data_IF_502587542573
#
_entry.id   IF_502587542573
#
_cell.length_a   1.000
_cell.length_b   1.000
_cell.length_c   1.000
_cell.angle_alpha   90.00
_cell.angle_beta   90.00
_cell.angle_gamma   90.00
#
_symmetry.space_group_name_H-M   'P 1'
#
loop_
_entity.id
_entity.type
_entity.pdbx_description
1 polymer ?
#
# COMPACT_ATOMS: atom_id res chain seq x y z
N UNK A 1 21.77 -6.35 -2.15
CA UNK A 1 22.60 -4.64 -1.44
C UNK A 1 21.58 -3.65 -1.88
N UNK A 2 20.94 -2.31 -0.54
CA UNK A 2 20.95 -1.38 -1.41
C UNK A 2 21.35 -0.57 -2.29
N UNK A 3 20.48 -0.45 -3.71
CA UNK A 3 20.98 0.18 -4.73
C UNK A 3 20.84 1.66 -4.41
N UNK A 4 21.88 2.46 -4.91
CA UNK A 4 22.57 3.84 -4.35
C UNK A 4 20.80 4.83 -4.33
N UNK A 5 20.28 4.66 -5.32
CA UNK A 5 19.18 5.61 -5.98
C UNK A 5 18.00 5.12 -4.99
N UNK A 6 17.78 4.10 -3.81
CA UNK A 6 16.55 4.10 -2.81
C UNK A 6 16.93 5.09 -1.59
N UNK A 7 18.13 6.06 -1.79
CA UNK A 7 18.22 6.84 -0.52
C UNK A 7 17.45 8.02 -0.99
N UNK A 8 16.91 8.11 -2.46
CA UNK A 8 16.72 9.53 -3.25
C UNK A 8 15.06 9.69 -3.40
N UNK A 9 14.44 8.49 -2.82
CA UNK A 9 13.32 8.05 -3.20
C UNK A 9 12.47 7.43 -1.94
N UNK A 10 11.41 8.16 -1.50
CA UNK A 10 10.65 7.94 0.08
C UNK A 10 9.22 8.40 -0.61
N UNK A 11 8.51 7.42 0.58
CA UNK A 11 7.31 6.85 0.17
C UNK A 11 5.96 7.63 1.91
N UNK A 12 5.51 8.19 1.45
CA UNK A 12 4.44 9.08 2.64
C UNK A 12 3.32 8.42 2.22
N UNK A 13 2.87 7.53 3.40
CA UNK A 13 1.61 7.23 3.78
C UNK A 13 1.07 7.29 4.91
N UNK A 14 -0.67 7.71 4.47
CA UNK A 14 -0.98 8.34 5.65
C UNK A 14 -2.52 8.02 5.34
N UNK A 15 -3.49 8.41 6.46
CA UNK A 15 -4.75 8.69 6.51
C UNK A 15 -5.19 10.28 6.65
N UNK A 16 -6.32 10.63 5.91
CA UNK A 16 -6.88 11.93 5.99
C UNK A 16 -8.40 12.13 5.70
N UNK A 17 -8.62 12.50 6.66
CA UNK A 17 -10.53 12.71 6.25
C UNK A 17 -11.35 10.56 6.06
N UNK A 18 -11.12 10.21 6.60
CA UNK A 18 -11.21 8.74 6.23
C UNK A 18 -10.80 7.96 5.21
N UNK A 19 -9.98 8.90 3.86
CA UNK A 19 -9.23 8.44 3.26
C UNK A 19 -7.60 8.29 3.28
N UNK A 20 -7.39 7.04 2.82
CA UNK A 20 -6.05 6.84 2.55
C UNK A 20 -4.94 7.55 1.72
N UNK A 21 -3.74 8.05 1.73
CA UNK A 21 -2.96 8.08 0.47
C UNK A 21 -1.45 7.60 0.85
N UNK A 22 -0.70 7.66 -0.41
CA UNK A 22 0.19 7.49 -0.75
C UNK A 22 0.94 8.03 -1.86
N UNK A 23 2.10 9.19 -1.30
CA UNK A 23 2.67 10.03 -1.84
C UNK A 23 3.70 9.98 -1.97
N UNK A 24 4.53 9.88 -3.50
CA UNK A 24 6.00 9.69 -3.61
C UNK A 24 6.80 11.12 -3.27
N UNK A 25 7.81 11.18 -2.50
CA UNK A 25 8.36 12.06 -2.13
C UNK A 25 10.14 11.57 -2.76
N UNK A 26 10.52 12.85 -3.38
CA UNK A 26 12.01 12.56 -3.99
C UNK A 26 12.78 13.53 -3.51
N UNK A 27 14.39 13.42 -3.41
CA UNK A 27 15.29 14.06 -2.11
C UNK A 27 16.50 14.12 -3.16
N UNK A 28 16.46 14.72 -3.90
CA UNK A 28 17.69 15.07 -5.15
C UNK A 28 18.89 15.47 -3.67
N UNK A 29 20.04 15.21 -4.10
CA UNK A 29 21.43 15.61 -3.52
C UNK A 29 21.72 17.02 -3.79
N UNK A 30 21.19 17.72 -4.76
CA UNK A 30 21.31 19.03 -5.49
C UNK A 30 20.33 20.05 -5.73
N UNK A 31 19.08 19.80 -5.82
CA UNK A 31 17.93 20.07 -6.19
C UNK A 31 16.69 20.40 -4.79
N UNK A 32 15.97 21.12 -4.89
CA UNK A 32 14.93 21.21 -3.94
C UNK A 32 14.17 20.04 -3.60
N UNK A 33 13.72 19.40 -2.99
CA UNK A 33 12.73 18.08 -2.56
C UNK A 33 11.44 18.18 -3.77
N UNK A 34 11.06 17.38 -3.99
CA UNK A 34 9.60 17.09 -5.03
C UNK A 34 8.80 15.92 -4.42
N UNK A 35 7.60 16.14 -4.79
CA UNK A 35 6.73 15.30 -4.31
C UNK A 35 5.67 15.18 -5.79
N UNK A 36 5.29 14.09 -5.82
CA UNK A 36 4.16 13.43 -6.51
C UNK A 36 3.16 12.89 -5.82
N UNK A 37 1.55 13.33 -5.98
CA UNK A 37 0.47 12.31 -5.75
C UNK A 37 0.43 11.38 -6.03
N UNK A 38 0.07 10.21 -4.81
CA UNK A 38 -0.10 8.87 -5.71
C UNK A 38 -1.27 8.58 -5.50
N UNK A 39 -1.22 7.27 -5.34
CA UNK A 39 -2.81 6.23 -5.07
C UNK A 39 -3.54 7.22 -3.83
N UNK A 40 -4.81 6.70 -3.81
CA UNK A 40 -5.59 6.81 -3.28
C UNK A 40 -6.70 6.24 -3.24
N UNK A 41 -7.48 5.72 -1.33
CA UNK A 41 -8.25 4.06 -1.23
C UNK A 41 -8.91 4.68 -0.08
N UNK A 42 -10.30 3.99 0.38
CA UNK A 42 -10.63 4.74 1.54
C UNK A 42 -9.98 3.80 2.74
N UNK A 43 -9.69 4.28 4.03
CA UNK A 43 -9.20 3.26 4.89
C UNK A 43 -10.13 2.25 5.29
N UNK A 44 -9.65 1.24 5.98
CA UNK A 44 -10.70 -0.01 5.88
C UNK A 44 -10.37 -0.41 7.76
N UNK A 45 -11.73 -0.48 8.04
CA UNK A 45 -12.13 -0.85 9.42
C UNK A 45 -12.78 -2.11 9.68
N UNK A 46 -12.41 -3.04 10.82
CA UNK A 46 -13.47 -4.32 10.84
C UNK A 46 -14.69 -3.61 10.63
N UNK A 47 -15.26 -3.02 10.80
CA UNK A 47 -16.73 -2.68 10.86
C UNK A 47 -16.78 -2.73 9.16
N UNK A 48 -16.23 -2.38 7.91
CA UNK A 48 -15.99 -2.59 6.68
C UNK A 48 -15.93 -3.77 5.81
N UNK A 49 -15.27 -4.95 6.81
CA UNK A 49 -15.93 -6.50 6.75
C UNK A 49 -16.63 -6.77 6.25
N UNK A 50 -16.93 -8.03 5.15
CA UNK A 50 -18.02 -8.26 5.35
C UNK A 50 -18.78 -9.06 6.40
N UNK A 51 -20.18 -9.02 6.55
CA UNK A 51 -20.70 -9.98 8.03
C UNK A 51 -20.31 -10.87 8.16
N UNK A 52 -20.17 -12.17 6.93
CA UNK A 52 -19.78 -13.44 7.71
C UNK A 52 -18.31 -13.52 8.24
N UNK A 53 -17.30 -12.69 7.79
CA UNK A 53 -16.33 -12.41 8.45
C UNK A 53 -16.26 -11.61 9.87
N UNK A 54 -16.83 -10.30 10.00
CA UNK A 54 -17.33 -10.15 11.24
C UNK A 54 -17.92 -10.30 12.23
N UNK A 55 -18.27 -12.02 12.05
CA UNK A 55 -19.39 -12.62 12.82
C UNK A 55 -18.16 -14.29 13.28
N UNK A 56 -17.42 -13.86 12.55
CA UNK A 56 -15.76 -14.97 13.00
C UNK A 56 -14.92 -14.24 14.33
N UNK A 57 -14.99 -14.95 15.40
CA UNK A 57 -14.43 -14.52 16.46
C UNK A 57 -12.23 -15.33 15.59
N UNK A 58 -12.27 -15.92 15.15
CA UNK A 58 -10.88 -16.17 14.80
C UNK A 58 -10.72 -15.08 13.86
N UNK A 59 -11.15 -14.54 12.58
CA UNK A 59 -11.34 -13.97 11.12
C UNK A 59 -10.89 -12.35 12.51
N UNK A 60 -11.65 -11.47 13.58
CA UNK A 60 -11.74 -10.72 14.54
C UNK A 60 -10.63 -10.33 14.88
N UNK A 61 -9.95 -11.76 15.89
CA UNK A 61 -8.55 -11.58 16.08
C UNK A 61 -7.35 -11.68 15.13
N UNK A 62 -7.94 -12.11 13.87
CA UNK A 62 -6.02 -12.23 12.83
C UNK A 62 -6.59 -11.08 12.29
N UNK A 63 -7.58 -10.15 12.32
CA UNK A 63 -7.72 -8.38 11.88
C UNK A 63 -6.87 -7.61 12.89
N UNK A 64 -7.61 -8.04 14.18
CA UNK A 64 -6.91 -6.81 14.89
C UNK A 64 -5.36 -7.54 14.96
N UNK A 65 -4.82 -8.16 14.83
CA UNK A 65 -3.04 -8.78 14.74
C UNK A 65 -2.54 -8.11 13.28
N UNK A 66 -3.35 -7.83 12.50
CA UNK A 66 -2.99 -7.64 10.98
C UNK A 66 -2.78 -5.80 11.09
N UNK A 67 -4.22 -5.27 11.78
CA UNK A 67 -4.38 -4.20 11.95
C UNK A 67 -3.35 -2.94 12.81
N UNK A 68 -2.97 -3.92 14.23
CA UNK A 68 -2.03 -2.99 13.87
C UNK A 68 -0.39 -3.43 13.94
N UNK A 69 -0.24 -4.64 13.28
CA UNK A 69 0.68 -4.68 12.62
C UNK A 69 0.59 -3.34 11.49
N UNK A 70 -0.49 -2.95 10.92
CA UNK A 70 -0.44 -2.38 9.88
C UNK A 70 -0.44 -1.10 10.11
N UNK A 71 -0.40 -0.93 11.36
CA UNK A 71 -0.53 0.48 12.02
C UNK A 71 -1.81 1.11 11.81
N UNK A 72 -2.65 0.74 11.36
CA UNK A 72 -4.30 0.97 10.38
C UNK A 72 -3.85 1.40 8.98
N UNK A 73 -2.71 1.18 8.66
CA UNK A 73 -2.48 2.11 7.20
C UNK A 73 -2.78 0.77 6.23
N UNK A 74 -4.37 0.12 6.28
CA UNK A 74 -4.95 -0.61 5.44
C UNK A 74 -6.29 -0.10 4.44
N UNK A 75 -6.15 -0.90 3.27
CA UNK A 75 -7.12 -0.24 2.14
C UNK A 75 -7.40 -1.53 1.27
N UNK A 76 -8.53 -1.69 0.66
CA UNK A 76 -9.00 -2.39 0.15
C UNK A 76 -8.48 -2.77 -1.04
N UNK A 77 -8.20 -4.55 -1.18
CA UNK A 77 -7.03 -5.00 -3.05
C UNK A 77 -8.51 -4.99 -3.95
N UNK A 78 -8.04 -4.36 -4.84
CA UNK A 78 -9.18 -4.08 -6.02
C UNK A 78 -8.87 -5.02 -7.49
N UNK A 79 -8.49 -6.52 -6.88
CA UNK A 79 -8.57 -7.34 -7.68
C UNK A 79 -9.57 -8.60 -7.71
N UNK A 80 -10.61 -8.56 -6.68
CA UNK A 80 -11.71 -8.94 -6.78
C UNK A 80 -11.61 -10.02 -5.72
N UNK A 81 -10.27 -10.16 -4.98
CA UNK A 81 -10.03 -10.93 -4.06
C UNK A 81 -10.57 -11.13 -3.17
N UNK A 82 -11.55 -9.98 -2.60
CA UNK A 82 -12.32 -10.17 -1.22
C UNK A 82 -10.91 -9.79 -0.05
N UNK A 83 -10.31 -9.23 -0.44
CA UNK A 83 -8.93 -8.86 0.84
C UNK A 83 -8.70 -7.22 0.87
N UNK A 84 -7.84 -7.50 2.17
CA UNK A 84 -7.15 -5.89 2.52
C UNK A 84 -5.97 -5.73 2.53
N UNK A 85 -5.20 -5.39 1.93
CA UNK A 85 -3.84 -4.96 2.17
C UNK A 85 -2.79 -4.21 2.98
N UNK A 86 -1.62 -3.93 3.37
CA UNK A 86 -0.71 -3.05 4.18
C UNK A 86 -0.16 -2.53 3.41
N UNK A 87 -0.80 -0.86 3.12
CA UNK A 87 -0.09 -0.03 2.57
C UNK A 87 0.90 0.38 2.71
N UNK A 88 1.73 0.13 3.59
CA UNK A 88 3.11 0.90 3.81
C UNK A 88 4.58 -0.51 3.03
N UNK A 89 3.43 -1.44 2.64
CA UNK A 89 4.51 -2.25 2.11
C UNK A 89 4.04 -2.91 0.40
N UNK A 90 4.29 -1.96 -0.56
CA UNK A 90 3.89 -2.09 -1.68
C UNK A 90 4.47 -2.14 -2.72
N UNK A 91 4.60 -2.63 -4.11
CA UNK A 91 5.03 -2.82 -5.20
C UNK A 91 5.80 -1.56 -5.75
N UNK A 92 4.97 -0.30 -5.34
CA UNK A 92 5.86 0.69 -6.06
C UNK A 92 5.38 2.41 -5.04
N UNK A 93 6.26 2.87 -5.37
CA UNK A 93 6.76 4.04 -4.52
C UNK A 93 5.53 5.20 -4.06
N UNK A 94 4.58 5.06 -5.41
CA UNK A 94 3.33 6.15 -5.04
C UNK A 94 2.22 5.07 -5.27
N UNK A 95 1.77 3.78 -5.07
CA UNK A 95 1.00 2.90 -5.91
C UNK A 95 0.07 2.35 -4.60
N UNK A 96 -0.64 1.86 -4.62
CA UNK A 96 -1.89 1.04 -3.40
C UNK A 96 -2.09 -0.29 -3.48
N UNK A 97 -0.83 -0.58 -4.31
CA UNK A 97 -0.62 -1.99 -4.75
C UNK A 97 0.35 -2.70 -3.87
N UNK A 98 -0.33 -3.30 -2.82
CA UNK A 98 0.40 -4.24 -1.13
C UNK A 98 0.71 -5.48 -1.78
N UNK A 99 2.30 -5.70 -1.05
CA UNK A 99 2.51 -7.17 -1.62
C UNK A 99 2.02 -8.58 -0.38
N UNK A 100 1.48 -7.89 0.63
CA UNK A 100 0.72 -8.79 1.47
C UNK A 100 -0.35 -8.16 1.86
N UNK A 101 -1.47 -9.08 2.47
CA UNK A 101 -2.42 -8.39 3.29
C UNK A 101 -3.47 -9.63 3.63
N UNK A 102 -4.50 -9.83 3.96
CA UNK A 102 -5.75 -10.42 4.60
C UNK A 102 -6.72 -10.92 3.65
N UNK A 103 -7.14 -11.95 3.36
CA UNK A 103 -8.02 -12.15 2.72
C UNK A 103 -8.93 -13.42 3.41
N UNK A 104 -10.52 -12.60 2.52
CA UNK A 104 -11.89 -13.28 3.76
C UNK A 104 -12.40 -14.40 2.72
N UNK A 105 -13.04 -15.65 3.12
CA UNK A 105 -13.25 -16.11 2.64
C UNK A 105 -14.87 -16.26 2.58
N UNK A 106 -15.36 -15.82 1.53
CA UNK A 106 -17.33 -15.11 1.12
C UNK A 106 -17.97 -16.25 1.90
N UNK A 107 -17.70 -17.73 2.29
CA UNK A 107 -18.69 -18.65 2.26
C UNK A 107 -18.60 -19.37 3.65
N UNK A 108 -17.52 -18.78 4.44
CA UNK A 108 -17.42 -19.04 6.00
C UNK A 108 -16.46 -17.55 6.92
N UNK A 109 -16.04 -16.94 5.97
CA UNK A 109 -15.71 -15.49 6.95
C UNK A 109 -14.36 -15.74 7.35
N UNK A 110 -13.54 -17.14 6.94
CA UNK A 110 -12.36 -17.33 7.54
C UNK A 110 -11.44 -16.21 6.91
N UNK A 111 -10.38 -15.89 8.05
CA UNK A 111 -9.09 -15.00 7.08
C UNK A 111 -7.77 -15.89 6.69
N UNK A 112 -7.77 -15.56 5.75
CA UNK A 112 -6.24 -16.08 5.25
C UNK A 112 -5.66 -15.27 4.57
N UNK A 113 -4.24 -15.75 4.88
CA UNK A 113 -2.81 -14.35 3.93
C UNK A 113 -3.27 -14.24 2.90
N UNK A 114 -3.31 -12.98 2.23
CA UNK A 114 -3.04 -12.74 0.95
C UNK A 114 -1.83 -12.70 0.40
N UNK A 115 -1.55 -12.93 -0.64
CA UNK A 115 -0.27 -12.39 -1.77
C UNK A 115 -0.69 -12.34 -2.74
N UNK A 116 0.06 -11.35 -3.93
CA UNK A 116 0.03 -11.04 -4.97
C UNK A 116 0.08 -12.29 -5.89
N UNK A 117 -0.99 -12.79 -6.83
CA UNK A 117 -0.66 -13.90 -7.82
C UNK A 117 0.50 -13.73 -8.65
N UNK A 118 0.82 -12.44 -8.83
CA UNK A 118 1.86 -11.64 -9.65
C UNK A 118 2.62 -10.75 -8.86
N UNK A 119 3.68 -10.76 -8.58
CA UNK A 119 4.13 -9.01 -8.31
C UNK A 119 5.02 -8.34 -9.39
N UNK A 120 3.56 -7.34 -10.37
CA UNK A 120 4.05 -6.44 -11.39
C UNK A 120 5.11 -5.48 -10.79
N UNK A 121 6.27 -5.60 -10.33
CA UNK A 121 7.24 -4.90 -9.92
C UNK A 121 7.55 -3.86 -11.58
N UNK A 122 6.95 -3.66 -12.11
CA UNK A 122 7.84 -2.71 -12.95
C UNK A 122 8.56 -1.31 -12.19
N UNK A 123 8.09 -0.99 -11.27
CA UNK A 123 8.43 0.09 -10.36
C UNK A 123 10.24 -0.01 -10.31
N UNK A 124 11.01 -1.22 -10.72
CA UNK A 124 12.34 -0.89 -10.89
C UNK A 124 12.76 0.04 -12.55
N UNK A 125 12.04 -0.85 -13.10
CA UNK A 125 12.83 -0.11 -14.52
C UNK A 125 12.09 1.03 -14.32
N UNK A 126 10.92 1.82 -13.80
CA UNK A 126 10.64 2.92 -14.02
C UNK A 126 11.48 4.20 -12.87
N UNK A 127 11.82 3.19 -11.81
CA UNK A 127 12.73 3.93 -10.79
C UNK A 127 14.15 4.40 -11.35
N UNK A 128 14.76 3.52 -12.35
CA UNK A 128 16.09 3.32 -12.46
C UNK A 128 15.75 4.91 -13.68
N UNK A 129 14.53 4.55 -14.49
CA UNK A 129 14.55 6.09 -16.03
C UNK A 129 14.11 7.10 -15.12
N UNK A 130 13.21 7.12 -14.16
CA UNK A 130 13.41 8.21 -13.11
C UNK A 130 14.11 8.70 -12.48
N UNK A 131 15.17 7.65 -12.20
CA UNK A 131 16.61 8.10 -11.78
C UNK A 131 17.37 8.80 -12.64
N UNK A 132 17.64 8.60 -14.06
CA UNK A 132 18.06 8.87 -14.83
C UNK A 132 17.61 9.91 -15.99
N UNK A 133 16.50 10.13 -15.84
CA UNK A 133 16.07 10.81 -17.05
C UNK A 133 14.75 11.81 -15.98
N UNK A 134 14.65 11.41 -14.92
CA UNK A 134 13.31 12.66 -14.23
C UNK A 134 12.33 11.56 -14.32
N UNK A 135 11.21 12.28 -13.78
CA UNK A 135 10.24 12.14 -13.96
C UNK A 135 9.22 13.55 -13.57
N UNK A 136 8.57 13.53 -14.71
CA UNK A 136 7.83 15.17 -14.49
C UNK A 136 6.70 15.55 -13.59
N UNK A 137 6.12 14.28 -13.37
CA UNK A 137 5.08 13.80 -12.73
C UNK A 137 5.43 14.52 -10.94
N UNK A 138 6.90 14.28 -10.51
CA UNK A 138 7.24 14.97 -9.36
C UNK A 138 7.75 16.59 -9.72
N UNK A 139 6.72 17.46 -8.48
CA UNK A 139 6.83 19.10 -8.94
C UNK A 139 7.49 19.20 -7.63
N UNK A 140 7.79 20.78 -7.29
CA UNK A 140 8.36 21.40 -6.46
C UNK A 140 7.41 21.39 -4.98
N UNK A 141 7.34 20.73 -3.99
CA UNK A 141 6.68 21.08 -2.85
C UNK A 141 6.23 23.12 -2.32
#
# INVERSE_FOLDING_TARGET
MPAPGWLLYWRSVYISNGRLYADGIKIPWFSLPLAVEGGSADATTFEDLPEVARANPETQRRFDLFYWFADGLISPINDGSNAIGDQRITAGIESLNPIWGLQFDPANGDAMRWIPSRIISNAYNELIKALIFGDPRYKPL
#
